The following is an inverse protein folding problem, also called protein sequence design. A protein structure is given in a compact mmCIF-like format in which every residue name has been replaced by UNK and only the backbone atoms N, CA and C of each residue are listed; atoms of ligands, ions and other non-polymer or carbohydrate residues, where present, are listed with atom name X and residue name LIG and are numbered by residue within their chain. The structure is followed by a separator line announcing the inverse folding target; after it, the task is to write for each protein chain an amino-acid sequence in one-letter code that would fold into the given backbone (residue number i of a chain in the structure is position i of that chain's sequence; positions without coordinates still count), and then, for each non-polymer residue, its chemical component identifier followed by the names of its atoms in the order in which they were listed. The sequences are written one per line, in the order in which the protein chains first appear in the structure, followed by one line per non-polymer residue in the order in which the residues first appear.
data_IF_516722468933
#
_entry.id   IF_516722468933
#
_cell.length_a   1.000
_cell.length_b   1.000
_cell.length_c   1.000
_cell.angle_alpha   90.00
_cell.angle_beta   90.00
_cell.angle_gamma   90.00
#
_symmetry.space_group_name_H-M   'P 1'
#
loop_
_entity.id
_entity.type
_entity.pdbx_description
1 polymer ?
#
# COMPACT_ATOMS: atom_id res chain seq x y z
N UNK A 1 -5.61 7.21 20.54
CA UNK A 1 -6.69 7.08 19.47
C UNK A 1 -6.79 5.95 18.89
N UNK A 2 -8.41 5.53 19.00
CA UNK A 2 -8.13 4.34 18.48
C UNK A 2 -8.54 4.39 16.37
N UNK A 3 -8.40 3.70 15.92
CA UNK A 3 -8.22 3.69 14.83
C UNK A 3 -9.52 4.00 14.06
N UNK A 4 -9.96 4.54 13.05
CA UNK A 4 -11.63 4.39 12.58
C UNK A 4 -11.69 3.87 11.24
N UNK A 5 -11.98 2.55 11.27
CA UNK A 5 -11.77 1.38 9.90
C UNK A 5 -13.17 1.52 9.26
N UNK A 6 -13.97 2.28 9.92
CA UNK A 6 -15.71 2.31 9.08
C UNK A 6 -15.61 2.87 8.02
N UNK A 7 -15.66 4.00 7.94
CA UNK A 7 -14.98 4.71 6.42
C UNK A 7 -14.49 3.91 5.50
N UNK A 8 -13.45 3.08 5.56
CA UNK A 8 -12.99 2.12 4.49
C UNK A 8 -13.77 0.90 4.13
N UNK A 9 -13.58 0.46 5.86
CA UNK A 9 -14.16 -0.71 5.40
C UNK A 9 -15.76 -0.11 4.94
N UNK A 10 -16.67 0.28 4.97
CA UNK A 10 -17.86 0.22 4.21
C UNK A 10 -17.56 0.60 2.65
N UNK A 11 -16.52 1.04 2.15
CA UNK A 11 -16.33 0.88 1.07
C UNK A 11 -15.38 -0.20 0.18
N UNK A 12 -14.69 -0.71 1.32
CA UNK A 12 -14.07 -1.85 0.16
C UNK A 12 -14.45 -3.35 0.65
N UNK A 13 -14.77 -3.34 1.81
CA UNK A 13 -15.19 -4.40 2.44
C UNK A 13 -13.79 -4.53 3.89
N UNK A 14 -14.27 -5.74 4.72
CA UNK A 14 -13.31 -6.40 5.65
C UNK A 14 -12.07 -6.61 5.25
N UNK A 15 -12.25 -7.99 4.17
CA UNK A 15 -11.00 -8.23 3.38
C UNK A 15 -9.73 -7.25 2.66
N UNK A 16 -10.30 -6.36 2.26
CA UNK A 16 -9.53 -5.31 1.93
C UNK A 16 -9.27 -4.61 2.50
N UNK A 17 -9.58 -4.03 3.13
CA UNK A 17 -9.59 -2.98 4.49
C UNK A 17 -8.31 -3.67 5.41
N UNK A 18 -8.01 -4.79 4.98
CA UNK A 18 -6.70 -5.55 5.76
C UNK A 18 -5.59 -5.33 5.69
N UNK A 19 -5.55 -4.64 4.25
CA UNK A 19 -4.05 -4.25 3.28
C UNK A 19 -4.08 -3.22 4.02
N UNK A 20 -4.62 -2.07 4.68
CA UNK A 20 -4.36 -1.22 4.83
C UNK A 20 -3.42 -0.55 6.03
N UNK A 21 -2.86 0.56 6.37
CA UNK A 21 -2.61 0.32 7.76
C UNK A 21 -3.53 2.33 8.34
N UNK A 22 -3.83 1.72 9.23
CA UNK A 22 -4.24 3.37 9.80
C UNK A 22 -3.31 4.23 10.06
N UNK A 23 -2.96 5.98 9.28
CA UNK A 23 -1.90 6.70 9.60
C UNK A 23 -2.19 7.56 9.74
N UNK A 24 -3.45 7.81 11.07
CA UNK A 24 -4.04 9.15 11.48
C UNK A 24 -5.15 10.01 10.97
N UNK A 25 -5.87 10.77 11.59
CA UNK A 25 -6.57 11.52 11.40
C UNK A 25 -6.51 13.30 11.47
N UNK A 26 -6.56 13.41 10.78
CA UNK A 26 -6.47 15.14 10.44
C UNK A 26 -7.50 16.08 10.07
N UNK A 27 -8.06 16.83 10.61
CA UNK A 27 -9.10 17.76 10.41
C UNK A 27 -10.60 17.11 9.87
N UNK A 28 -10.74 15.82 10.22
CA UNK A 28 -11.95 14.73 10.49
C UNK A 28 -11.79 14.17 9.10
N UNK A 29 -9.86 13.88 8.66
CA UNK A 29 -10.21 13.45 7.58
C UNK A 29 -9.26 12.29 7.87
N UNK A 30 -9.58 10.60 7.84
CA UNK A 30 -8.70 9.38 7.99
C UNK A 30 -7.49 9.00 7.06
N UNK A 31 -6.48 8.58 7.50
CA UNK A 31 -5.65 8.61 6.60
C UNK A 31 -5.25 6.92 6.22
N UNK A 32 -5.57 6.29 5.09
CA UNK A 32 -4.98 4.87 5.53
C UNK A 32 -3.63 4.45 4.02
N UNK A 33 -3.13 3.59 4.38
CA UNK A 33 -1.75 3.42 4.01
C UNK A 33 -2.19 2.10 3.50
N UNK A 34 -2.26 1.72 1.99
CA UNK A 34 -2.03 0.53 1.40
C UNK A 34 -0.50 0.04 1.99
N UNK A 35 -0.26 -0.98 2.75
CA UNK A 35 0.90 -1.64 2.69
C UNK A 35 1.85 -1.83 1.76
N UNK A 36 1.28 -2.05 0.79
CA UNK A 36 2.19 -2.87 -0.44
C UNK A 36 2.68 -1.86 -1.59
N UNK A 37 1.06 -1.56 -1.91
CA UNK A 37 1.54 -0.12 -3.14
C UNK A 37 2.14 1.23 -2.40
N UNK A 38 1.66 1.14 -1.05
CA UNK A 38 2.45 2.69 -0.52
C UNK A 38 2.01 3.80 -1.28
N UNK A 39 0.39 3.66 -1.43
CA UNK A 39 -0.52 4.96 -1.58
C UNK A 39 -1.45 5.19 -0.78
N UNK A 40 -1.97 5.99 -0.87
CA UNK A 40 -2.81 6.69 0.45
C UNK A 40 -4.12 6.74 0.03
N UNK A 41 -5.11 6.60 0.93
CA UNK A 41 -6.27 6.39 0.59
C UNK A 41 -6.73 7.61 2.08
N UNK A 42 -7.29 8.97 1.60
CA UNK A 42 -8.04 9.45 2.79
C UNK A 42 -9.75 10.10 2.86
N UNK A 43 -10.23 9.25 3.85
CA UNK A 43 -11.76 9.25 3.99
C UNK A 43 -11.88 10.06 5.33
N UNK A 44 -13.03 11.00 5.12
CA UNK A 44 -13.75 11.49 5.86
C UNK A 44 -14.54 10.32 6.36
N UNK A 45 -15.46 10.61 8.02
CA UNK A 45 -16.24 9.74 8.76
C UNK A 45 -17.42 9.43 7.87
N UNK A 46 -17.66 10.23 6.31
CA UNK A 46 -18.75 9.89 6.02
C UNK A 46 -18.56 9.15 4.61
N UNK A 47 -17.13 8.76 4.46
CA UNK A 47 -16.48 7.91 3.64
C UNK A 47 -16.07 8.82 2.41
N UNK A 48 -15.95 10.36 2.47
CA UNK A 48 -16.21 11.17 1.45
C UNK A 48 -14.43 10.69 1.37
N UNK A 49 -14.35 10.49 -0.30
CA UNK A 49 -12.57 10.68 -0.96
C UNK A 49 -12.38 12.14 -0.83
N UNK A 50 -10.57 12.71 -0.41
CA UNK A 50 -9.74 13.34 -0.89
C UNK A 50 -8.53 13.21 -1.22
N UNK A 51 -7.78 14.01 -1.75
CA UNK A 51 -5.97 13.90 -1.74
C UNK A 51 -5.76 15.30 -1.53
N UNK A 52 -4.49 14.89 -0.98
CA UNK A 52 -3.62 16.05 -0.53
C UNK A 52 -2.76 16.64 -1.93
N UNK A 53 -3.12 18.41 -2.13
CA UNK A 53 -2.28 18.90 -2.82
C UNK A 53 -1.49 20.18 -2.29
N UNK A 54 -0.44 20.02 -2.59
CA UNK A 54 -0.03 21.01 -1.84
C UNK A 54 0.04 20.91 -0.11
N UNK A 55 -0.33 21.86 0.66
CA UNK A 55 -0.85 21.71 1.96
C UNK A 55 -2.41 21.49 2.53
N UNK A 56 -3.09 21.28 1.05
CA UNK A 56 -4.58 21.08 1.56
C UNK A 56 -4.95 20.11 1.06
N UNK A 57 -6.21 19.19 1.25
CA UNK A 57 -7.10 18.56 1.03
C UNK A 57 -8.11 19.05 0.13
N UNK A 58 -8.17 18.06 -1.36
CA UNK A 58 -9.61 18.37 -2.06
C UNK A 58 -10.16 17.30 -2.41
N UNK A 59 -11.41 17.26 -2.76
CA UNK A 59 -12.37 16.38 -2.91
C UNK A 59 -11.52 15.29 -4.16
N UNK A 60 -12.09 14.18 -4.25
CA UNK A 60 -11.12 13.41 -5.02
C UNK A 60 -12.26 12.29 -5.01
N UNK A 61 -12.66 11.68 -6.15
CA UNK A 61 -13.02 10.47 -6.72
C UNK A 61 -12.62 9.04 -6.23
N UNK A 62 -13.43 8.56 -5.27
CA UNK A 62 -12.66 7.17 -4.55
C UNK A 62 -12.54 6.01 -5.18
N UNK A 63 -13.43 5.93 -6.63
CA UNK A 63 -13.29 5.22 -7.57
C UNK A 63 -11.76 5.07 -8.21
N UNK A 64 -11.50 6.48 -8.63
CA UNK A 64 -10.30 6.84 -8.99
C UNK A 64 -8.75 6.71 -8.48
N UNK A 65 -8.80 6.79 -6.99
CA UNK A 65 -7.89 6.60 -6.31
C UNK A 65 -7.59 5.37 -5.64
N UNK A 66 -9.08 4.59 -5.77
CA UNK A 66 -8.51 2.84 -5.40
C UNK A 66 -8.51 2.80 -6.29
N UNK A 67 -8.17 2.86 -7.64
CA UNK A 67 -8.35 2.38 -9.21
C UNK A 67 -6.59 2.49 -9.12
N UNK A 68 -6.17 3.73 -8.82
CA UNK A 68 -4.55 3.58 -8.76
C UNK A 68 -4.17 3.21 -7.97
N UNK A 69 -4.32 2.14 -7.09
CA UNK A 69 -3.94 1.29 -5.95
C UNK A 69 -3.97 -0.03 -6.51
N UNK A 70 -5.08 -0.52 -7.15
CA UNK A 70 -4.94 -1.62 -7.54
C UNK A 70 -4.04 -1.90 -8.90
N UNK A 71 -3.72 -0.79 -9.28
CA UNK A 71 -3.18 -0.34 -10.75
C UNK A 71 -1.61 -1.12 -10.61
N UNK A 72 -1.63 -0.65 -9.24
CA UNK A 72 -0.07 -0.41 -8.68
C UNK A 72 0.02 -1.94 -8.16
N UNK A 73 -0.62 -2.63 -7.58
CA UNK A 73 -0.58 -3.91 -6.93
C UNK A 73 -0.67 -4.63 -8.08
N UNK A 74 -1.62 -4.54 -9.42
CA UNK A 74 -1.57 -5.61 -10.32
C UNK A 74 0.02 -5.61 -10.36
N UNK A 75 0.64 -4.07 -11.39
CA UNK A 75 1.76 -4.23 -11.56
C UNK A 75 2.88 -5.00 -11.26
N UNK A 76 2.61 -4.81 -9.28
CA UNK A 76 4.16 -5.50 -8.70
C UNK A 76 3.70 -6.98 -8.78
N UNK A 77 2.21 -7.68 -8.94
CA UNK A 77 1.75 -9.18 -8.90
C UNK A 77 2.32 -9.15 -10.11
N UNK A 78 2.61 -8.35 -11.08
CA UNK A 78 3.12 -9.41 -12.54
C UNK A 78 4.75 -9.36 -12.74
N UNK A 79 5.08 -8.15 -11.96
CA UNK A 79 6.28 -7.94 -11.66
C UNK A 79 6.98 -9.61 -11.36
N UNK A 80 6.22 -10.05 -10.12
CA UNK A 80 7.11 -11.22 -9.37
C UNK A 80 6.76 -11.91 -9.73
N UNK A 81 5.16 -12.31 -10.75
CA UNK A 81 5.07 -13.53 -11.72
C UNK A 81 5.97 -14.12 -12.76
N UNK A 82 6.39 -12.59 -13.01
CA UNK A 82 6.79 -12.99 -14.91
C UNK A 82 8.15 -13.99 -14.74
N UNK A 83 8.39 -14.39 -15.08
CA UNK A 83 10.12 -15.18 -15.40
C UNK A 83 11.27 -14.77 -15.71
N UNK A 84 11.83 -14.20 -14.66
CA UNK A 84 12.32 -13.53 -14.73
C UNK A 84 14.04 -13.52 -14.46
N UNK A 85 14.27 -12.67 -14.80
CA UNK A 85 15.47 -12.87 -14.65
C UNK A 85 15.80 -12.35 -13.00
N UNK A 86 16.70 -12.80 -12.44
CA UNK A 86 17.59 -13.53 -11.48
C UNK A 86 17.80 -11.69 -11.12
N UNK A 87 18.39 -11.39 -12.25
CA UNK A 87 19.26 -10.09 -12.24
C UNK A 87 18.42 -8.78 -11.77
N UNK A 88 17.11 -9.03 -12.59
CA UNK A 88 16.19 -7.61 -12.20
C UNK A 88 15.66 -7.98 -10.64
N UNK A 89 15.47 -9.37 -10.31
CA UNK A 89 15.13 -9.00 -8.72
C UNK A 89 15.97 -8.75 -7.57
N UNK A 90 17.36 -8.92 -8.13
CA UNK A 90 18.56 -8.86 -7.10
C UNK A 90 18.52 -6.83 -6.81
N UNK A 91 18.64 -6.71 -8.91
CA UNK A 91 18.65 -5.29 -8.34
C UNK A 91 17.22 -4.45 -7.60
N UNK A 92 16.53 -5.25 -7.29
CA UNK A 92 15.62 -4.49 -6.67
C UNK A 92 15.39 -4.55 -5.43
N UNK A 93 15.97 -5.61 -5.08
CA UNK A 93 16.03 -5.86 -3.95
C UNK A 93 17.13 -5.33 -3.31
N UNK A 94 18.06 -4.79 -4.25
CA UNK A 94 19.32 -4.29 -3.52
C UNK A 94 18.61 -2.82 -3.04
N UNK A 95 17.93 -2.50 -4.14
CA UNK A 95 17.55 -1.03 -4.31
C UNK A 95 16.44 -0.57 -2.81
N UNK A 96 15.74 -1.81 -2.52
CA UNK A 96 15.17 -1.86 -1.45
C UNK A 96 15.90 -1.56 -0.17
N UNK A 97 17.39 -2.53 -0.03
CA UNK A 97 17.76 -2.01 1.23
C UNK A 97 18.81 -0.94 1.15
N UNK A 98 18.79 -0.64 -0.08
CA UNK A 98 19.44 0.90 0.12
C UNK A 98 18.50 2.34 0.78
N UNK A 99 17.49 1.41 0.59
CA UNK A 99 16.13 2.45 0.85
C UNK A 99 15.84 1.95 2.40
N UNK A 100 16.69 1.33 2.86
CA UNK A 100 16.35 1.33 4.49
C UNK A 100 15.06 0.08 4.64
N UNK A 101 14.62 -0.41 3.40
CA UNK A 101 13.66 -1.59 3.42
C UNK A 101 13.82 -2.73 3.70
N UNK A 102 13.54 -3.34 4.19
CA UNK A 102 13.82 -5.21 4.02
C UNK A 102 12.78 -5.68 3.64
N UNK A 103 12.80 -6.83 2.42
CA UNK A 103 12.17 -7.72 1.87
C UNK A 103 11.58 -8.89 3.27
N UNK A 104 10.70 -8.93 3.24
CA UNK A 104 10.36 -10.08 4.44
C UNK A 104 11.01 -11.49 3.24
N UNK A 105 11.25 -11.77 3.71
CA UNK A 105 11.60 -13.37 3.27
C UNK A 105 11.26 -13.99 3.09
N UNK A 106 11.17 -14.61 3.00
CA UNK A 106 10.59 -15.48 3.49
C UNK A 106 11.91 -16.50 3.59
N UNK A 107 12.16 -16.73 3.23
CA UNK A 107 12.85 -17.08 2.43
C UNK A 107 13.34 -17.56 2.94
N UNK A 108 13.44 -18.30 2.40
CA UNK A 108 14.07 -18.60 2.92
C UNK A 108 14.82 -19.45 2.82
N UNK A 109 15.05 -19.54 3.25
CA UNK A 109 15.85 -19.25 2.97
C UNK A 109 16.24 -19.79 2.86
N UNK A 110 16.67 -20.39 3.20
CA UNK A 110 17.34 -20.83 2.58
C UNK A 110 17.83 -21.03 2.85
N UNK A 111 18.38 -21.24 2.86
CA UNK A 111 18.53 -20.73 2.47
C UNK A 111 18.79 -20.59 2.60
N UNK A 112 18.75 -21.27 2.77
CA UNK A 112 19.11 -20.77 2.74
C UNK A 112 19.39 -20.22 2.83
N UNK A 113 19.43 -21.07 3.28
CA UNK A 113 19.66 -20.28 2.86
C UNK A 113 19.93 -20.04 3.02
N UNK A 114 20.03 -20.19 3.23
CA UNK A 114 20.39 -19.76 3.05
C UNK A 114 20.44 -18.97 2.98
N UNK A 115 20.43 -19.27 3.35
CA UNK A 115 20.58 -18.58 2.72
C UNK A 115 20.60 -18.48 3.07
N UNK A 116 20.88 -18.90 2.77
CA UNK A 116 21.20 -18.47 2.54
C UNK A 116 21.22 -18.25 2.65
#
# INVERSE_FOLDING_TARGET
MEPNWKPLEDRVGRTRCAGFMYMGRTNGINLYKHGIARLYLALDDHGECFVQRDSRYERADFEVELAKIEASLKEIEETLESPYDEEYIARKQAALRRAGLQLVRIDVEPEDVTIN
#
